data_IF_506430921078
#
_entry.id   IF_506430921078
#
_cell.length_a   1.000
_cell.length_b   1.000
_cell.length_c   1.000
_cell.angle_alpha   90.00
_cell.angle_beta   90.00
_cell.angle_gamma   90.00
#
_symmetry.space_group_name_H-M   'P 1'
#
loop_
_entity.id
_entity.type
_entity.pdbx_description
1 polymer ?
#
# COMPACT_ATOMS: atom_id res chain seq x y z
N UNK A 1 23.57 -13.37 12.06
CA UNK A 1 22.60 -12.59 11.41
C UNK A 1 22.63 -12.37 10.22
N UNK A 2 21.86 -13.13 9.36
CA UNK A 2 21.77 -12.78 8.12
C UNK A 2 21.28 -11.81 7.31
N UNK A 3 22.49 -11.01 6.06
CA UNK A 3 22.57 -9.71 5.66
C UNK A 3 20.91 -9.24 5.97
N UNK A 4 20.17 -10.31 5.44
CA UNK A 4 18.84 -10.16 5.37
C UNK A 4 17.84 -9.57 6.81
N UNK A 5 17.86 -9.76 7.55
CA UNK A 5 17.46 -9.16 8.52
C UNK A 5 17.99 -8.37 9.17
N UNK A 6 19.32 -7.78 9.14
CA UNK A 6 19.89 -7.04 9.24
C UNK A 6 19.58 -5.91 8.32
N UNK A 7 18.56 -5.69 7.07
CA UNK A 7 18.05 -5.03 6.71
C UNK A 7 16.56 -4.75 6.75
N UNK A 8 16.21 -6.13 7.11
CA UNK A 8 14.93 -6.05 7.75
C UNK A 8 14.58 -5.06 8.97
N UNK A 9 15.32 -5.39 9.86
CA UNK A 9 15.35 -4.45 11.15
C UNK A 9 16.13 -3.55 11.53
N UNK A 10 16.76 -2.94 10.42
CA UNK A 10 18.11 -2.09 10.94
C UNK A 10 17.24 -0.98 10.10
N UNK A 11 17.09 -1.15 8.55
CA UNK A 11 16.73 -0.14 7.52
C UNK A 11 15.47 -0.07 7.14
N UNK A 12 14.73 -1.02 7.19
CA UNK A 12 13.01 -1.05 6.86
C UNK A 12 12.47 -0.47 8.05
N UNK A 13 13.05 -1.80 9.26
CA UNK A 13 11.94 -1.54 10.67
C UNK A 13 12.30 -0.65 11.73
N UNK A 14 13.42 0.00 10.93
CA UNK A 14 14.63 0.86 12.00
C UNK A 14 14.16 0.88 13.26
N UNK A 15 14.37 -0.72 13.86
CA UNK A 15 13.92 -0.80 15.28
C UNK A 15 14.89 0.31 16.42
N UNK A 16 16.29 0.96 15.95
CA UNK A 16 17.10 1.95 16.47
C UNK A 16 16.14 3.15 16.43
N UNK A 17 15.32 3.45 15.63
CA UNK A 17 14.69 5.15 15.37
C UNK A 17 13.51 4.50 16.60
N UNK A 18 12.69 3.36 16.53
CA UNK A 18 11.79 3.29 17.81
C UNK A 18 12.52 3.65 19.19
N UNK A 19 13.65 2.70 18.99
CA UNK A 19 14.65 2.61 21.14
C UNK A 19 14.99 4.23 20.96
N UNK A 20 15.12 5.15 20.32
CA UNK A 20 15.59 6.68 20.90
C UNK A 20 14.66 6.99 20.96
N UNK A 21 13.19 6.83 20.47
CA UNK A 21 12.11 7.64 20.63
C UNK A 21 11.67 7.31 22.35
N UNK A 22 11.77 5.81 22.57
CA UNK A 22 11.19 5.39 23.53
C UNK A 22 12.68 5.93 24.79
N UNK A 23 13.77 6.16 24.63
CA UNK A 23 14.70 6.78 25.41
C UNK A 23 14.24 8.42 25.99
N UNK A 24 13.70 8.86 24.33
CA UNK A 24 13.65 10.17 24.41
C UNK A 24 12.44 10.76 25.52
N UNK A 25 11.36 10.07 25.17
CA UNK A 25 10.12 10.24 25.78
C UNK A 25 10.43 9.80 27.03
N UNK A 26 10.81 8.68 27.76
CA UNK A 26 11.02 8.55 28.99
C UNK A 26 12.08 9.53 29.96
N UNK A 27 12.96 9.75 29.38
CA UNK A 27 13.74 11.09 29.70
C UNK A 27 12.70 11.89 29.72
N UNK A 28 12.19 12.92 28.78
CA UNK A 28 11.21 13.59 29.40
C UNK A 28 10.01 13.43 30.14
N UNK A 29 10.11 12.22 30.78
CA UNK A 29 8.84 11.92 31.93
C UNK A 29 7.58 11.20 31.65
N UNK A 30 7.55 11.17 30.27
CA UNK A 30 6.42 10.03 29.80
C UNK A 30 6.84 8.46 29.81
N UNK A 31 5.55 8.05 30.30
CA UNK A 31 6.28 6.60 30.63
C UNK A 31 5.22 5.80 29.28
N UNK A 32 5.74 5.48 29.14
CA UNK A 32 5.75 4.09 27.16
C UNK A 32 4.99 3.37 27.60
N UNK A 33 4.81 2.74 28.54
CA UNK A 33 3.95 1.43 29.22
C UNK A 33 2.74 2.13 29.60
N UNK A 34 2.36 3.44 29.35
CA UNK A 34 1.27 3.89 29.89
C UNK A 34 0.19 3.99 28.49
N UNK A 35 -1.07 3.61 28.31
CA UNK A 35 -2.11 3.89 26.96
C UNK A 35 -1.33 5.02 26.25
N UNK A 36 -1.42 6.41 26.87
CA UNK A 36 -1.13 7.39 26.55
C UNK A 36 0.54 7.60 26.22
N UNK A 37 1.23 7.22 26.64
CA UNK A 37 2.44 7.44 26.44
C UNK A 37 3.19 6.06 25.19
N UNK A 38 2.54 5.04 25.35
CA UNK A 38 2.67 4.13 23.77
C UNK A 38 2.25 4.98 22.75
N UNK A 39 0.84 5.58 23.12
CA UNK A 39 0.33 5.91 21.45
C UNK A 39 1.27 7.47 20.87
N UNK A 40 1.78 8.09 21.81
CA UNK A 40 2.86 9.31 21.83
C UNK A 40 4.28 8.19 20.74
N UNK A 41 4.43 7.40 21.60
CA UNK A 41 6.01 6.56 21.00
C UNK A 41 5.04 5.96 19.71
N UNK A 42 3.85 5.61 19.59
CA UNK A 42 3.84 4.93 18.19
C UNK A 42 3.93 5.83 16.79
N UNK A 43 2.73 6.97 17.69
CA UNK A 43 2.91 8.15 16.72
C UNK A 43 3.94 8.42 16.05
N UNK A 44 5.20 9.05 17.02
CA UNK A 44 6.09 9.84 16.94
C UNK A 44 7.17 8.66 15.80
N UNK A 45 7.44 7.60 16.08
CA UNK A 45 7.67 6.17 15.41
C UNK A 45 7.45 6.12 14.03
N UNK A 46 6.01 6.32 13.74
CA UNK A 46 5.56 5.74 12.49
C UNK A 46 5.69 7.01 11.76
N UNK A 47 5.62 8.37 12.25
CA UNK A 47 5.45 9.25 11.25
C UNK A 47 6.79 9.48 10.95
N UNK A 48 8.00 9.93 11.95
CA UNK A 48 9.32 9.56 11.02
C UNK A 48 9.98 8.38 10.38
N UNK A 49 9.63 7.16 10.40
CA UNK A 49 10.04 6.00 9.70
C UNK A 49 8.92 6.37 7.93
N UNK A 50 7.99 6.70 8.71
CA UNK A 50 7.10 6.65 7.17
C UNK A 50 7.36 8.10 6.29
N UNK A 51 8.08 9.30 6.99
CA UNK A 51 8.36 10.40 6.61
C UNK A 51 9.80 10.25 5.50
N UNK A 52 10.97 9.31 6.30
CA UNK A 52 12.31 8.95 6.04
C UNK A 52 12.25 7.55 4.69
N UNK A 53 10.76 6.79 4.80
CA UNK A 53 11.02 5.78 3.78
C UNK A 53 10.34 6.64 2.59
N UNK A 54 9.31 7.85 3.13
CA UNK A 54 9.04 7.76 1.52
C UNK A 54 9.27 9.18 1.28
N UNK A 55 10.22 10.11 1.77
CA UNK A 55 11.06 10.37 1.19
C UNK A 55 12.34 10.25 0.00
N UNK A 56 12.76 8.88 0.64
CA UNK A 56 14.13 8.08 -0.08
C UNK A 56 13.28 7.64 -1.04
N UNK A 57 11.84 7.02 -0.88
CA UNK A 57 11.62 6.63 -2.05
C UNK A 57 10.67 7.12 -2.95
N UNK A 58 10.16 8.39 -2.80
CA UNK A 58 9.84 9.49 -3.69
C UNK A 58 11.33 9.50 -4.65
N UNK A 59 12.48 10.08 -3.96
CA UNK A 59 13.37 10.89 -4.35
C UNK A 59 14.50 9.79 -5.35
N UNK A 60 14.23 8.12 -4.86
CA UNK A 60 14.78 7.30 -5.64
C UNK A 60 14.01 7.39 -6.99
N UNK A 61 12.77 6.78 -7.02
CA UNK A 61 11.89 6.69 -8.37
C UNK A 61 11.64 7.88 -9.03
N UNK A 62 11.28 9.04 -8.48
CA UNK A 62 11.91 10.76 -9.60
C UNK A 62 13.23 10.71 -10.02
N UNK A 63 14.05 9.83 -9.61
CA UNK A 63 15.97 10.45 -9.95
C UNK A 63 15.61 8.99 -11.28
N UNK A 64 15.01 7.49 -11.15
CA UNK A 64 15.35 6.78 -11.91
C UNK A 64 14.14 7.28 -13.18
N UNK A 65 13.00 8.08 -12.61
CA UNK A 65 12.00 8.41 -13.47
C UNK A 65 12.72 9.48 -14.94
N UNK A 66 13.59 10.15 -14.01
CA UNK A 66 14.01 11.20 -15.18
C UNK A 66 14.99 10.84 -16.16
N UNK A 67 15.21 9.15 -16.14
CA UNK A 67 16.11 8.44 -16.82
C UNK A 67 15.23 8.10 -18.51
N UNK A 68 13.68 7.29 -17.86
CA UNK A 68 13.32 7.12 -18.33
C UNK A 68 11.64 8.47 -18.74
N UNK A 69 11.80 9.22 -19.24
CA UNK A 69 10.26 10.00 -19.43
C UNK A 69 9.01 9.10 -19.64
N UNK A 70 8.07 9.70 -19.65
CA UNK A 70 6.76 8.93 -19.33
C UNK A 70 6.77 8.66 -20.82
N UNK A 71 6.96 9.24 -22.17
CA UNK A 71 6.78 8.85 -23.49
C UNK A 71 7.96 7.46 -23.61
N UNK A 72 8.57 7.33 -22.94
CA UNK A 72 9.11 5.71 -23.34
C UNK A 72 8.43 4.44 -22.66
N UNK A 73 7.85 5.07 -21.67
CA UNK A 73 6.76 3.93 -20.84
C UNK A 73 5.31 3.86 -21.71
N UNK A 74 5.25 4.62 -22.55
CA UNK A 74 3.69 4.94 -23.18
C UNK A 74 4.29 4.27 -24.28
N UNK A 75 5.39 4.24 -24.87
CA UNK A 75 5.90 3.18 -25.85
C UNK A 75 5.97 1.73 -25.82
N UNK A 76 6.40 1.45 -24.58
CA UNK A 76 6.71 0.28 -24.53
C UNK A 76 4.92 -0.60 -24.11
N UNK A 77 3.93 -0.01 -22.84
CA UNK A 77 3.08 -0.41 -22.76
C UNK A 77 1.88 -0.34 -23.47
N UNK A 78 2.12 0.84 -24.27
CA UNK A 78 0.85 1.09 -25.96
C UNK A 78 1.20 -0.08 -26.92
N UNK A 79 2.04 -1.03 -26.62
CA UNK A 79 2.56 -2.19 -27.78
C UNK A 79 0.93 -3.54 -27.27
N UNK A 80 1.08 -3.09 -25.69
CA UNK A 80 0.12 -4.34 -25.18
C UNK A 80 -1.21 -3.84 -25.31
N UNK A 81 -2.05 -4.35 -25.65
CA UNK A 81 -3.94 -4.01 -25.71
C UNK A 81 -4.42 -4.72 -24.93
N UNK A 82 -5.15 -4.27 -24.09
CA UNK A 82 -6.68 -5.14 -23.58
C UNK A 82 -6.21 -6.05 -21.79
N UNK A 83 -6.33 -7.18 -22.11
CA UNK A 83 -5.94 -7.83 -20.53
C UNK A 83 -4.79 -8.17 -20.52
N UNK A 84 -3.94 -8.26 -21.36
CA UNK A 84 -2.32 -8.31 -21.51
C UNK A 84 -1.22 -7.03 -20.90
N UNK A 85 -1.85 -5.90 -21.07
CA UNK A 85 -1.68 -4.64 -20.62
C UNK A 85 -1.74 -4.17 -19.11
N UNK A 86 -2.65 -5.09 -18.79
CA UNK A 86 -3.10 -5.12 -17.47
C UNK A 86 -2.47 -6.09 -16.78
N UNK A 87 -2.24 -7.14 -17.41
CA UNK A 87 -1.40 -8.50 -16.89
C UNK A 87 0.14 -7.66 -16.41
N UNK A 88 0.47 -7.45 -17.20
CA UNK A 88 1.99 -6.73 -17.12
C UNK A 88 2.27 -5.41 -16.17
N UNK A 89 1.27 -4.63 -16.26
CA UNK A 89 0.97 -3.30 -15.35
C UNK A 89 0.82 -4.05 -13.77
N UNK A 90 -0.09 -5.19 -14.10
CA UNK A 90 -0.23 -5.76 -12.40
C UNK A 90 1.42 -6.42 -12.29
N UNK A 91 1.73 -7.40 -13.10
CA UNK A 91 3.06 -7.81 -12.66
C UNK A 91 4.39 -6.37 -12.15
N UNK A 92 3.99 -5.44 -13.25
CA UNK A 92 4.90 -4.09 -12.94
C UNK A 92 4.96 -3.75 -11.01
N UNK A 93 3.78 -3.61 -11.13
CA UNK A 93 3.10 -3.16 -9.65
C UNK A 93 3.77 -4.33 -8.32
N UNK A 94 3.59 -5.81 -8.95
CA UNK A 94 4.03 -6.44 -7.63
C UNK A 94 5.74 -6.27 -7.58
N UNK A 95 6.62 -6.37 -9.23
CA UNK A 95 8.19 -6.24 -8.75
C UNK A 95 8.09 -5.19 -7.86
N UNK A 96 7.43 -3.79 -7.86
CA UNK A 96 8.07 -2.91 -7.14
C UNK A 96 7.16 -2.68 -5.52
N UNK A 97 8.37 -2.34 -5.05
CA UNK A 97 8.04 -2.50 -3.61
C UNK A 97 7.17 -1.16 -3.38
N UNK A 98 6.07 -0.56 -3.55
CA UNK A 98 5.49 0.87 -3.19
C UNK A 98 4.66 0.54 -2.56
N UNK A 99 4.30 1.54 -1.58
CA UNK A 99 3.61 1.72 -0.69
C UNK A 99 2.13 2.21 -1.37
N UNK A 100 0.97 2.37 -1.12
CA UNK A 100 -0.08 3.15 -1.44
C UNK A 100 0.35 4.84 -1.68
N UNK A 101 0.90 5.21 -0.77
CA UNK A 101 1.57 6.41 -0.91
C UNK A 101 2.22 6.88 -2.44
N UNK A 102 3.34 5.93 -2.44
CA UNK A 102 4.13 5.97 -3.67
C UNK A 102 3.57 5.66 -4.92
N UNK A 103 2.85 4.67 -4.91
CA UNK A 103 2.30 3.81 -6.41
C UNK A 103 0.86 5.02 -6.58
N UNK A 104 0.33 6.21 -6.17
CA UNK A 104 -0.32 6.90 -6.13
C UNK A 104 0.11 7.96 -7.07
N UNK A 105 1.42 8.62 -6.79
CA UNK A 105 1.82 9.61 -7.83
C UNK A 105 2.34 9.17 -9.11
N UNK A 106 2.33 7.54 -8.68
CA UNK A 106 3.05 6.91 -10.19
C UNK A 106 1.64 6.68 -10.74
N UNK A 107 0.95 6.21 -10.39
CA UNK A 107 -0.72 6.24 -11.12
C UNK A 107 -1.13 7.28 -11.70
N UNK A 108 -0.90 8.65 -10.93
CA UNK A 108 -0.97 10.10 -11.78
C UNK A 108 -0.14 10.15 -12.92
N UNK A 109 0.91 9.94 -13.17
CA UNK A 109 2.09 10.05 -14.12
C UNK A 109 2.09 9.36 -15.27
N UNK A 110 1.46 7.73 -14.50
CA UNK A 110 1.18 6.69 -15.62
C UNK A 110 -0.55 7.49 -16.56
N UNK A 111 -1.27 8.22 -15.62
CA UNK A 111 -2.49 8.71 -16.37
C UNK A 111 -2.49 9.90 -17.28
N UNK A 112 -1.40 10.66 -16.56
CA UNK A 112 -1.24 12.01 -17.72
C UNK A 112 -0.55 11.44 -18.30
N UNK A 113 0.39 10.43 -18.60
CA UNK A 113 1.15 9.77 -19.80
C UNK A 113 0.28 9.52 -20.88
N UNK A 114 -1.22 9.48 -20.61
CA UNK A 114 -2.14 8.79 -21.35
C UNK A 114 -2.46 7.46 -21.70
N UNK A 115 -1.45 6.51 -20.48
CA UNK A 115 -2.16 5.12 -20.53
C UNK A 115 -3.58 4.86 -20.21
N UNK A 116 -4.38 3.69 -20.83
CA UNK A 116 -5.45 3.59 -19.88
C UNK A 116 -5.83 3.36 -19.07
N UNK A 117 -7.08 3.46 -18.17
CA UNK A 117 -7.21 3.56 -17.28
C UNK A 117 -7.22 2.01 -16.58
N UNK A 118 -7.57 1.30 -16.91
CA UNK A 118 -7.52 -0.23 -16.53
C UNK A 118 -6.09 -1.05 -16.48
N UNK A 119 -5.11 -0.32 -17.31
CA UNK A 119 -3.09 -0.48 -17.02
C UNK A 119 -2.96 0.24 -15.71
N UNK A 120 -3.47 1.37 -15.47
CA UNK A 120 -3.01 2.44 -14.43
C UNK A 120 -3.93 1.66 -12.91
N UNK A 121 -5.27 1.36 -13.31
CA UNK A 121 -5.73 0.59 -11.74
C UNK A 121 -4.86 -0.85 -12.18
N UNK A 122 -5.09 -1.85 -12.89
CA UNK A 122 -4.53 -2.40 -12.06
C UNK A 122 -2.98 -2.76 -11.52
N UNK A 123 -2.07 -1.52 -11.83
CA UNK A 123 -1.01 -0.94 -11.48
C UNK A 123 -1.09 -0.79 -9.87
N UNK A 124 -1.99 0.44 -9.70
CA UNK A 124 -2.75 0.50 -8.46
C UNK A 124 -3.21 -0.32 -7.11
N UNK A 125 -3.65 -1.42 -7.97
CA UNK A 125 -4.06 -2.83 -6.88
C UNK A 125 -3.24 -3.24 -6.56
N UNK A 126 -2.44 -3.97 -7.78
CA UNK A 126 -1.57 -4.79 -7.62
C UNK A 126 -0.27 -4.59 -6.69
N UNK A 127 -0.22 -3.25 -6.73
CA UNK A 127 1.49 -2.49 -5.80
C UNK A 127 1.19 -2.65 -4.06
N UNK A 128 0.17 -2.16 -3.93
CA UNK A 128 0.16 -2.19 -2.19
C UNK A 128 -0.43 -3.43 -1.38
N UNK A 129 -1.08 -4.29 -2.76
CA UNK A 129 -1.78 -5.58 -2.02
C UNK A 129 -0.75 -6.46 -2.63
N UNK A 130 0.48 -6.56 -3.11
CA UNK A 130 0.97 -7.80 -3.63
C UNK A 130 2.46 -7.70 -3.96
N UNK A 131 3.06 -7.01 -3.07
CA UNK A 131 4.65 -7.02 -3.01
C UNK A 131 5.81 -7.57 -2.91
N UNK A 132 6.83 -7.47 -2.89
CA UNK A 132 7.66 -9.01 -3.16
C UNK A 132 7.92 -8.88 -1.82
N UNK A 133 8.04 -7.50 -1.08
CA UNK A 133 8.57 -8.28 0.53
C UNK A 133 7.39 -8.76 1.16
N UNK A 134 5.95 -8.08 1.24
CA UNK A 134 5.11 -9.22 1.26
C UNK A 134 5.21 -10.63 1.00
N UNK A 135 5.80 -10.85 -0.10
CA UNK A 135 5.90 -12.46 -0.55
C UNK A 135 6.87 -13.20 0.35
N UNK A 136 7.71 -12.50 0.66
CA UNK A 136 9.06 -12.86 1.55
C UNK A 136 8.56 -13.49 2.95
N UNK A 137 7.56 -12.75 3.19
CA UNK A 137 7.82 -12.52 4.88
C UNK A 137 6.12 -13.03 4.76
N UNK A 138 5.18 -13.23 4.16
CA UNK A 138 4.39 -14.42 4.15
C UNK A 138 4.98 -15.80 4.05
N UNK A 139 6.00 -16.19 3.43
CA UNK A 139 6.65 -17.26 3.01
C UNK A 139 7.20 -17.66 4.44
N UNK A 140 7.70 -16.77 5.42
CA UNK A 140 8.23 -17.20 5.98
C UNK A 140 7.41 -17.46 7.65
N UNK A 141 6.18 -17.10 7.54
CA UNK A 141 5.37 -17.09 8.66
C UNK A 141 4.13 -17.99 8.17
N UNK A 142 3.63 -17.75 7.11
CA UNK A 142 2.29 -18.90 6.58
C UNK A 142 3.20 -19.94 5.21
N UNK A 143 3.98 -20.11 5.36
CA UNK A 143 5.01 -20.95 4.04
C UNK A 143 4.48 -20.61 2.98
N UNK A 144 5.90 -21.36 1.90
CA UNK A 144 5.35 -20.98 0.18
C UNK A 144 3.90 -21.20 -0.27
N UNK A 145 3.27 -22.16 -0.01
CA UNK A 145 2.15 -22.54 -0.84
C UNK A 145 1.02 -21.15 -0.59
N UNK A 146 0.84 -20.91 0.54
CA UNK A 146 0.16 -19.65 1.20
C UNK A 146 0.35 -18.38 0.39
N UNK A 147 1.69 -17.86 0.66
CA UNK A 147 2.04 -16.59 -0.24
C UNK A 147 1.92 -16.50 -1.69
N UNK A 148 2.62 -17.82 -2.20
CA UNK A 148 2.43 -18.05 -4.00
C UNK A 148 0.66 -17.87 -3.97
N UNK A 149 0.10 -18.51 -3.46
CA UNK A 149 -1.26 -18.18 -3.85
C UNK A 149 -2.02 -17.05 -3.27
N UNK A 150 -1.58 -16.46 -2.59
CA UNK A 150 -1.79 -15.10 -1.88
C UNK A 150 -1.49 -13.89 -3.49
N UNK A 151 -0.66 -14.49 -3.55
CA UNK A 151 0.07 -13.48 -4.96
C UNK A 151 -0.65 -13.18 -6.19
N UNK A 152 -0.82 -14.94 -6.33
CA UNK A 152 -1.58 -14.89 -7.77
C UNK A 152 -3.25 -14.46 -7.70
N UNK A 153 -3.95 -14.90 -6.62
CA UNK A 153 -4.91 -13.88 -6.37
C UNK A 153 -5.40 -12.87 -6.54
N UNK A 154 -4.07 -12.06 -5.33
CA UNK A 154 -4.01 -10.41 -5.37
C UNK A 154 -3.64 -9.92 -6.89
N UNK A 155 -3.09 -10.39 -7.85
CA UNK A 155 -3.03 -10.40 -9.14
C UNK A 155 -4.39 -10.55 -10.05
N UNK A 156 -4.64 -11.73 -9.81
CA UNK A 156 -6.18 -11.86 -10.68
C UNK A 156 -7.07 -11.16 -10.33
N UNK A 157 -7.54 -10.20 -8.55
CA UNK A 157 -8.34 -9.59 -8.52
C UNK A 157 -7.86 -7.95 -9.10
N UNK A 158 -6.01 -7.72 -9.33
CA UNK A 158 -5.50 -6.26 -9.58
C UNK A 158 -6.12 -6.71 -11.13
N UNK A 159 -5.89 -7.63 -12.22
CA UNK A 159 -5.92 -7.67 -13.54
C UNK A 159 -7.83 -7.66 -13.62
N UNK A 160 -8.58 -8.13 -12.88
CA UNK A 160 -10.40 -8.04 -12.73
C UNK A 160 -10.32 -6.65 -12.64
N UNK A 161 -9.91 -6.12 -11.21
CA UNK A 161 -10.32 -4.68 -11.24
C UNK A 161 -9.86 -3.53 -12.10
N UNK A 162 -8.66 -3.69 -12.60
CA UNK A 162 -8.39 -2.88 -14.08
C UNK A 162 -9.25 -3.06 -15.06
N UNK A 163 -9.38 -4.21 -15.52
CA UNK A 163 -10.14 -4.71 -16.63
C UNK A 163 -12.01 -4.17 -16.58
N UNK A 164 -12.22 -4.10 -15.43
CA UNK A 164 -13.85 -3.66 -14.82
C UNK A 164 -14.06 -2.25 -14.71
N UNK A 165 -13.07 -1.34 -14.53
CA UNK A 165 -12.60 0.01 -14.24
C UNK A 165 -12.86 0.53 -16.15
N UNK A 166 -11.75 -0.39 -16.98
CA UNK A 166 -11.63 0.10 -18.36
C UNK A 166 -12.69 0.09 -19.22
N UNK A 167 -13.69 -1.14 -18.92
CA UNK A 167 -14.63 -1.54 -19.39
C UNK A 167 -16.15 -0.41 -19.17
N UNK A 168 -15.69 0.35 -18.07
CA UNK A 168 -16.83 1.39 -17.43
C UNK A 168 -16.68 2.47 -17.93
N UNK A 169 -15.95 2.66 -18.81
CA UNK A 169 -15.32 4.29 -19.38
C UNK A 169 -15.53 5.20 -18.53
N UNK A 170 -14.35 5.19 -17.35
CA UNK A 170 -14.71 6.27 -16.09
C UNK A 170 -13.82 7.25 -16.59
N UNK A 171 -13.11 7.79 -17.45
CA UNK A 171 -12.17 8.65 -18.18
C UNK A 171 -12.57 9.75 -17.74
N UNK A 172 -13.67 10.71 -17.78
CA UNK A 172 -14.25 11.52 -17.45
C UNK A 172 -14.01 11.85 -15.88
N UNK A 173 -14.02 11.04 -14.97
CA UNK A 173 -13.69 10.53 -13.81
C UNK A 173 -12.24 11.00 -12.87
N UNK A 174 -11.52 11.32 -13.87
CA UNK A 174 -10.04 11.61 -13.44
C UNK A 174 -10.32 13.10 -13.53
N UNK A 175 -9.15 13.40 -12.90
CA UNK A 175 -9.46 15.21 -12.52
C UNK A 175 -8.41 15.72 -13.73
N UNK A 176 -9.14 16.88 -14.37
CA UNK A 176 -8.93 17.71 -15.19
C UNK A 176 -7.33 18.14 -15.40
N UNK A 177 -6.61 18.17 -14.81
CA UNK A 177 -5.43 18.54 -14.55
C UNK A 177 -4.47 17.80 -14.70
N UNK A 178 -5.30 16.17 -15.07
CA UNK A 178 -4.45 14.92 -14.91
C UNK A 178 -4.20 14.30 -16.01
N UNK A 179 -5.67 14.64 -16.97
CA UNK A 179 -6.25 14.78 -18.14
C UNK A 179 -5.51 15.45 -19.40
N UNK A 180 -5.48 16.72 -18.99
CA UNK A 180 -5.14 17.88 -19.84
C UNK A 180 -3.23 17.92 -20.01
N UNK A 181 -3.06 17.36 -19.14
CA UNK A 181 -1.34 17.28 -18.83
C UNK A 181 -0.76 16.44 -19.85
N UNK A 182 -1.59 15.63 -20.52
CA UNK A 182 -1.56 14.62 -21.94
C UNK A 182 -1.18 15.36 -22.80
N UNK A 183 -1.74 16.71 -23.21
CA UNK A 183 -1.57 17.14 -24.60
C UNK A 183 -0.56 18.34 -24.40
N UNK A 184 0.41 18.27 -23.88
CA UNK A 184 1.74 19.00 -23.76
C UNK A 184 2.50 18.12 -24.24
N UNK A 185 2.84 18.24 -25.89
CA UNK A 185 4.16 17.47 -26.38
C UNK A 185 5.25 18.13 -25.88
N UNK A 186 5.99 18.36 -24.91
CA UNK A 186 7.21 18.44 -24.44
C UNK A 186 8.61 17.47 -24.78
N UNK A 187 9.14 18.13 -26.13
CA UNK A 187 10.62 17.39 -26.46
C UNK A 187 11.18 17.36 -25.10
N UNK A 188 11.52 16.35 -24.41
CA UNK A 188 12.61 15.94 -22.82
C UNK A 188 13.54 16.27 -23.54
N UNK A 189 14.35 17.54 -22.87
CA UNK A 189 15.45 17.77 -23.09
C UNK A 189 16.40 17.10 -22.00
N UNK A 190 17.34 16.55 -22.88
CA UNK A 190 18.51 15.85 -21.99
C UNK A 190 18.74 16.27 -20.78
N UNK A 191 18.36 15.94 -19.44
CA UNK A 191 18.27 16.59 -18.53
C UNK A 191 20.17 16.14 -18.19
N UNK A 192 21.06 16.82 -17.88
CA UNK A 192 22.33 16.95 -16.92
C UNK A 192 21.73 16.29 -15.58
N UNK A 193 23.32 15.41 -15.23
CA UNK A 193 23.07 14.57 -13.79
C UNK A 193 22.54 15.64 -12.38
N UNK A 194 23.20 16.88 -13.14
CA UNK A 194 22.86 17.65 -11.75
C UNK A 194 21.29 18.07 -11.80
N UNK A 195 20.61 18.54 -12.86
CA UNK A 195 19.13 18.18 -13.27
C UNK A 195 18.22 17.09 -13.04
N UNK A 196 18.80 16.32 -13.06
CA UNK A 196 18.17 15.35 -12.74
C UNK A 196 17.97 14.80 -10.98
N UNK A 197 19.18 15.07 -10.49
CA UNK A 197 19.22 15.54 -9.05
C UNK A 197 18.46 16.58 -8.42
N UNK A 198 18.21 17.32 -9.24
CA UNK A 198 16.97 18.92 -8.57
C UNK A 198 15.89 18.25 -9.03
N UNK A 199 15.78 17.81 -9.72
CA UNK A 199 14.00 17.54 -10.30
C UNK A 199 13.60 16.39 -9.43
N UNK A 200 14.52 15.82 -9.02
CA UNK A 200 14.05 14.24 -7.93
C UNK A 200 13.69 14.62 -6.59
N UNK A 201 14.42 15.88 -6.35
CA UNK A 201 14.36 16.47 -4.90
C UNK A 201 13.15 17.64 -5.06
N UNK A 202 12.72 17.75 -5.83
CA UNK A 202 11.34 19.08 -6.06
C UNK A 202 10.51 18.23 -6.36
N UNK A 203 10.28 17.16 -7.25
CA UNK A 203 9.52 16.15 -6.69
C UNK A 203 9.03 15.80 -5.28
N UNK A 204 10.47 15.28 -4.92
CA UNK A 204 10.20 14.76 -3.27
C UNK A 204 9.41 15.80 -2.72
N UNK A 205 10.32 16.92 -2.54
CA UNK A 205 9.65 18.09 -1.62
C UNK A 205 8.22 18.36 -1.63
N UNK A 206 7.48 18.67 -3.45
CA UNK A 206 6.30 18.82 -3.52
C UNK A 206 5.37 17.91 -3.48
N UNK A 207 5.86 16.67 -3.19
CA UNK A 207 4.87 15.76 -3.13
C UNK A 207 4.61 15.18 -1.29
N UNK A 208 5.94 15.55 -0.62
CA UNK A 208 6.12 15.38 0.48
C UNK A 208 5.33 16.55 1.06
N UNK A 209 5.02 17.82 1.17
CA UNK A 209 4.24 18.93 1.11
C UNK A 209 2.81 18.63 0.87
N UNK A 210 2.50 18.10 -0.13
CA UNK A 210 0.87 17.43 -0.11
C UNK A 210 0.67 16.34 0.64
N UNK A 211 1.64 15.61 0.60
CA UNK A 211 1.25 14.16 1.46
C UNK A 211 0.97 14.15 2.84
N UNK A 212 2.26 14.79 3.75
CA UNK A 212 2.80 15.19 4.81
C UNK A 212 1.09 15.47 6.10
N UNK A 213 0.50 15.77 5.83
CA UNK A 213 -0.87 16.67 6.50
C UNK A 213 -1.59 15.06 6.66
N UNK A 214 -1.72 14.59 5.85
CA UNK A 214 -2.45 13.18 5.34
C UNK A 214 -2.10 12.18 6.48
N UNK A 215 -0.28 11.68 6.00
CA UNK A 215 0.09 11.02 6.71
C UNK A 215 -0.27 11.00 8.59
N UNK A 216 -0.25 12.39 8.83
CA UNK A 216 -0.13 12.73 10.05
C UNK A 216 -1.34 12.40 10.70
N UNK A 217 -2.60 13.01 10.33
CA UNK A 217 -3.90 12.70 10.43
C UNK A 217 -4.15 11.00 10.72
N UNK A 218 -3.52 9.86 9.00
CA UNK A 218 -3.62 8.84 9.27
C UNK A 218 -2.89 8.13 10.50
N UNK A 219 -1.83 8.49 10.40
CA UNK A 219 -0.51 7.71 12.00
C UNK A 219 -1.65 8.28 12.77
N UNK A 220 -2.17 9.68 13.43
CA UNK A 220 -2.88 9.72 14.98
C UNK A 220 -3.92 8.97 14.56
N UNK A 221 -4.96 8.53 13.72
CA UNK A 221 -6.14 7.55 13.87
C UNK A 221 -5.40 6.22 14.56
N UNK A 222 -4.49 5.94 13.60
CA UNK A 222 -3.87 4.56 13.92
C UNK A 222 -3.37 4.32 15.13
N UNK A 223 -2.51 5.74 15.57
CA UNK A 223 -2.18 5.30 16.93
C UNK A 223 -3.10 5.02 18.27
N UNK A 224 -4.43 6.43 18.17
CA UNK A 224 -5.20 6.02 18.60
C UNK A 224 -6.21 4.88 18.89
N UNK A 225 -6.28 3.92 17.37
CA UNK A 225 -6.94 2.53 17.33
C UNK A 225 -6.24 1.58 18.03
N UNK A 226 -4.74 1.63 17.78
CA UNK A 226 -3.76 0.61 17.99
C UNK A 226 -3.69 0.44 20.07
N UNK A 227 -4.01 1.53 20.34
CA UNK A 227 -3.54 1.49 21.78
C UNK A 227 -4.68 1.40 23.10
N UNK A 228 -6.12 1.81 22.21
CA UNK A 228 -7.27 1.92 22.76
C UNK A 228 -8.76 1.00 22.33
N UNK A 229 -8.43 0.03 21.20
CA UNK A 229 -8.75 -1.13 20.82
C UNK A 229 -8.38 -1.97 22.03
N UNK A 230 -8.93 -2.76 22.58
CA UNK A 230 -8.66 -4.33 23.38
C UNK A 230 -8.38 -4.96 22.45
N UNK A 231 -7.20 -5.66 22.95
CA UNK A 231 -6.77 -7.06 21.39
C UNK A 231 -8.17 -7.88 21.42
N UNK A 232 -8.15 -8.49 22.98
CA UNK A 232 -9.84 -9.14 23.76
C UNK A 232 -11.02 -8.61 22.26
N UNK A 233 -11.14 -7.35 21.76
CA UNK A 233 -12.40 -7.31 21.31
C UNK A 233 -11.98 -7.50 19.94
N UNK A 234 -11.14 -7.13 19.50
CA UNK A 234 -10.31 -7.82 17.66
C UNK A 234 -10.32 -9.51 17.87
N UNK A 235 -9.99 -10.19 19.05
CA UNK A 235 -9.94 -11.73 19.18
C UNK A 235 -11.28 -12.45 18.75
N UNK A 236 -12.54 -11.45 20.44
CA UNK A 236 -13.76 -11.93 20.16
C UNK A 236 -14.47 -11.66 18.80
N UNK A 237 -14.06 -10.59 17.75
CA UNK A 237 -14.89 -10.29 16.48
C UNK A 237 -14.38 -11.20 15.36
N UNK A 238 -12.88 -11.54 15.23
CA UNK A 238 -11.99 -12.14 14.11
C UNK A 238 -11.65 -13.82 14.46
N UNK A 239 -11.41 -13.67 15.77
CA UNK A 239 -11.40 -15.31 16.34
C UNK A 239 -12.21 -15.86 16.26
N UNK A 240 -12.45 -16.95 15.86
CA UNK A 240 -13.42 -18.41 15.82
C UNK A 240 -13.48 -18.79 14.26
N UNK A 241 -14.32 -19.28 14.47
CA UNK A 241 -14.91 -20.36 13.12
C UNK A 241 -16.27 -18.86 12.56
N UNK A 242 -16.01 -17.56 12.58
CA UNK A 242 -17.47 -17.05 12.23
C UNK A 242 -17.60 -16.64 10.64
N UNK A 243 -18.37 -16.84 9.77
CA UNK A 243 -18.45 -16.81 8.59
C UNK A 243 -18.41 -15.70 8.23
N UNK A 244 -18.79 -14.31 9.42
CA UNK A 244 -18.58 -13.21 8.93
C UNK A 244 -17.75 -12.61 9.27
N UNK A 245 -16.17 -13.45 9.60
CA UNK A 245 -15.03 -12.78 10.22
C UNK A 245 -14.19 -12.21 8.96
N UNK A 246 -14.30 -12.64 7.96
CA UNK A 246 -13.29 -12.18 6.41
C UNK A 246 -14.05 -10.61 6.12
N UNK A 247 -15.32 -10.57 6.03
CA UNK A 247 -16.36 -9.07 6.20
C UNK A 247 -15.49 -8.05 7.12
N UNK A 248 -15.62 -8.96 8.75
CA UNK A 248 -15.42 -7.83 9.74
C UNK A 248 -14.06 -7.76 9.29
N UNK A 249 -13.07 -8.85 9.35
CA UNK A 249 -11.87 -8.36 9.05
C UNK A 249 -11.40 -7.26 8.37
N UNK A 250 -12.24 -7.23 6.65
CA UNK A 250 -12.03 -6.83 6.03
C UNK A 250 -12.33 -5.00 6.65
N UNK A 251 -13.63 -4.75 7.09
CA UNK A 251 -13.92 -3.73 6.93
C UNK A 251 -12.97 -2.74 8.46
N UNK A 252 -12.66 -3.44 9.08
CA UNK A 252 -12.00 -3.19 10.46
C UNK A 252 -11.00 -2.83 9.81
N UNK A 253 -9.63 -3.75 9.02
CA UNK A 253 -8.62 -3.23 8.34
C UNK A 253 -8.83 -1.46 7.99
N UNK A 254 -10.22 -1.01 7.10
CA UNK A 254 -9.73 -0.06 5.98
C UNK A 254 -9.79 1.00 6.89
N UNK A 255 -10.06 1.57 8.02
CA UNK A 255 -9.44 2.37 9.01
C UNK A 255 -8.20 2.66 9.21
N UNK A 256 -7.89 1.53 9.45
CA UNK A 256 -6.21 1.67 9.93
C UNK A 256 -5.28 1.64 8.81
N UNK A 257 -3.88 2.22 9.48
CA UNK A 257 -3.13 2.44 8.69
C UNK A 257 -1.84 2.14 9.48
N UNK A 258 -1.58 0.40 8.59
CA UNK A 258 0.00 -0.03 8.70
C UNK A 258 0.90 -0.13 7.87
N UNK A 259 1.98 -0.93 7.67
CA UNK A 259 2.45 -1.15 6.44
C UNK A 259 2.11 -2.99 7.25
N UNK A 260 2.65 -3.80 5.92
CA UNK A 260 2.83 -5.28 5.77
C UNK A 260 3.48 -5.79 7.45
N UNK A 261 4.80 -5.16 7.88
CA UNK A 261 5.42 -5.43 9.09
C UNK A 261 4.76 -5.21 10.06
N UNK A 262 3.98 -4.08 10.28
CA UNK A 262 3.31 -3.54 11.60
C UNK A 262 1.72 -4.70 11.36
N UNK A 263 1.51 -5.32 10.39
CA UNK A 263 0.67 -6.07 10.46
C UNK A 263 0.61 -7.58 11.01
N UNK A 264 1.78 -7.95 11.08
CA UNK A 264 2.46 -8.84 11.30
C UNK A 264 2.32 -9.65 12.94
N UNK A 265 2.16 -8.57 13.98
CA UNK A 265 2.10 -9.35 15.18
C UNK A 265 0.89 -9.70 15.71
N UNK A 266 -0.21 -8.57 14.57
CA UNK A 266 -1.62 -9.23 14.84
C UNK A 266 -2.00 -10.00 14.00
N UNK A 267 -1.32 -10.38 13.31
CA UNK A 267 -1.65 -11.34 12.16
C UNK A 267 -1.29 -12.87 13.24
N UNK A 268 -0.26 -12.97 13.93
CA UNK A 268 0.18 -13.66 14.52
C UNK A 268 -0.56 -14.54 15.81
N UNK A 269 -1.01 -13.42 16.48
CA UNK A 269 -2.06 -13.38 17.55
C UNK A 269 -3.61 -14.11 16.99
N UNK A 270 -3.49 -13.11 15.93
CA UNK A 270 -5.28 -13.48 15.37
C UNK A 270 -5.27 -14.89 14.75
N UNK A 271 -3.98 -15.39 14.79
CA UNK A 271 -3.85 -17.08 14.54
C UNK A 271 -3.64 -18.20 15.49
N UNK A 272 -3.11 -17.78 16.76
CA UNK A 272 -2.38 -18.15 17.76
C UNK A 272 -3.86 -18.65 18.61
N UNK A 273 -5.10 -17.24 18.29
CA UNK A 273 -6.01 -17.54 18.92
C UNK A 273 -7.39 -18.37 18.13
N UNK A 274 -6.83 -18.90 17.07
CA UNK A 274 -8.03 -19.97 16.23
C UNK A 274 -8.96 -18.93 15.42
N UNK A 275 -8.44 -17.83 15.04
CA UNK A 275 -8.85 -16.97 13.14
C UNK A 275 -8.42 -18.09 12.78
N UNK A 276 -9.39 -17.50 10.97
CA UNK A 276 -9.45 -18.25 9.86
C UNK A 276 -8.47 -17.62 9.21
N UNK A 277 -7.30 -18.26 8.65
CA UNK A 277 -6.63 -18.06 7.63
C UNK A 277 -6.91 -16.96 6.57
N UNK A 278 -7.74 -16.97 5.98
CA UNK A 278 -8.43 -16.18 5.34
C UNK A 278 -8.77 -15.20 5.62
N UNK A 279 -9.70 -14.64 7.12
CA UNK A 279 -9.92 -13.69 7.82
C UNK A 279 -8.79 -12.73 8.23
N UNK A 280 -7.60 -13.54 8.66
CA UNK A 280 -5.73 -12.72 8.94
C UNK A 280 -5.62 -11.98 7.75
N UNK A 281 -5.69 -12.93 6.38
CA UNK A 281 -5.12 -12.27 5.63
C UNK A 281 -5.93 -11.17 4.51
N UNK A 282 -7.28 -11.16 4.46
CA UNK A 282 -8.18 -10.23 4.03
C UNK A 282 -8.15 -8.99 5.15
N UNK A 283 -8.11 -9.01 6.83
CA UNK A 283 -7.61 -8.29 7.38
C UNK A 283 -6.15 -7.09 7.13
N UNK A 284 -5.06 -8.24 6.40
CA UNK A 284 -3.93 -7.78 6.33
C UNK A 284 -4.30 -6.59 5.12
N UNK A 285 -4.39 -7.47 4.24
CA UNK A 285 -4.63 -6.96 2.68
C UNK A 285 -5.62 -5.64 3.08
N UNK A 286 -6.64 -5.47 3.78
CA UNK A 286 -7.78 -4.56 3.86
C UNK A 286 -6.48 -3.18 4.19
N UNK A 287 -6.22 -3.46 5.40
CA UNK A 287 -4.93 -2.19 5.90
C UNK A 287 -3.82 -1.57 5.15
N UNK A 288 -3.69 -2.61 4.35
CA UNK A 288 -2.15 -2.36 3.37
C UNK A 288 -2.70 -1.67 1.74
N UNK A 289 -4.05 -2.13 1.38
CA UNK A 289 -4.76 -1.64 0.03
C UNK A 289 -5.72 0.14 0.11
N UNK A 290 -6.00 -0.53 0.88
CA UNK A 290 -7.73 0.61 1.40
C UNK A 290 -7.63 1.70 2.73
N UNK A 291 -5.92 1.71 3.12
CA UNK A 291 -6.03 2.78 4.15
C UNK A 291 -6.86 3.85 3.99
N UNK A 292 -7.23 4.82 4.98
CA UNK A 292 -7.70 6.38 4.74
C UNK A 292 -6.84 6.96 4.19
N UNK A 293 -5.73 7.30 4.38
CA UNK A 293 -4.63 8.38 3.95
C UNK A 293 -4.39 8.07 2.45
N UNK A 294 -4.08 6.83 2.17
CA UNK A 294 -4.19 6.50 0.67
C UNK A 294 -5.74 6.86 -0.06
N UNK A 295 -6.87 6.98 0.45
CA UNK A 295 -7.66 7.07 -0.19
C UNK A 295 -8.26 8.46 -0.34
N UNK A 296 -7.27 9.33 0.42
CA UNK A 296 -7.77 10.79 0.70
C UNK A 296 -7.37 11.55 -0.26
N UNK A 297 -6.11 10.82 -0.31
CA UNK A 297 -4.81 11.10 -1.50
C UNK A 297 -4.93 10.83 -2.71
N UNK A 298 -5.77 9.82 -3.32
CA UNK A 298 -6.13 9.25 -4.35
C UNK A 298 -7.81 10.33 -5.03
N UNK A 299 -8.34 10.87 -3.59
CA UNK A 299 -9.61 11.57 -4.02
C UNK A 299 -9.30 13.12 -4.64
N UNK A 300 -8.03 12.74 -4.25
CA UNK A 300 -7.23 14.21 -5.52
C UNK A 300 -7.29 14.39 -6.70
N UNK A 301 -6.88 12.90 -7.47
CA UNK A 301 -6.35 12.79 -8.45
C UNK A 301 -7.94 12.19 -9.20
N UNK A 302 -8.47 11.84 -8.70
CA UNK A 302 -9.97 11.12 -9.05
C UNK A 302 -11.38 11.34 -8.03
N UNK A 303 -12.37 12.02 -8.96
CA UNK A 303 -13.59 11.98 -8.53
C UNK A 303 -14.33 11.01 -7.72
N UNK A 304 -15.17 11.73 -6.55
CA UNK A 304 -15.81 10.04 -5.74
C UNK A 304 -16.10 9.30 -6.32
N UNK A 305 -16.71 9.07 -7.64
CA UNK A 305 -17.73 8.10 -8.07
C UNK A 305 -16.44 6.88 -8.77
N UNK A 306 -15.47 7.40 -9.16
CA UNK A 306 -14.50 6.23 -9.21
C UNK A 306 -13.62 5.66 -8.47
N UNK A 307 -13.58 6.91 -7.28
CA UNK A 307 -13.19 6.21 -6.22
C UNK A 307 -13.91 5.42 -5.33
N UNK A 308 -15.20 5.23 -5.13
CA UNK A 308 -16.31 4.42 -4.99
C UNK A 308 -16.08 3.14 -5.57
N UNK A 309 -16.00 2.98 -6.84
CA UNK A 309 -15.59 1.77 -7.69
C UNK A 309 -14.73 1.68 -7.15
N UNK A 310 -13.32 1.73 -7.02
CA UNK A 310 -11.93 1.43 -6.78
C UNK A 310 -12.18 0.78 -5.39
N UNK A 311 -12.94 1.16 -4.31
CA UNK A 311 -13.24 1.09 -3.11
C UNK A 311 -13.53 -0.40 -2.74
N UNK A 312 -14.87 -0.13 -3.71
CA UNK A 312 -15.48 -1.64 -3.95
C UNK A 312 -15.25 -2.75 -4.84
N UNK A 313 -14.49 -2.89 -5.54
CA UNK A 313 -13.72 -3.47 -6.49
C UNK A 313 -12.76 -4.37 -5.48
N UNK A 314 -11.99 -3.52 -4.69
CA UNK A 314 -11.07 -3.89 -3.65
C UNK A 314 -11.40 -4.54 -2.36
N UNK A 315 -12.51 -3.93 -1.99
CA UNK A 315 -13.17 -4.82 -1.07
C UNK A 315 -13.93 -5.93 -1.27
N UNK A 316 -14.66 -6.14 -2.48
CA UNK A 316 -15.05 -7.38 -2.64
C UNK A 316 -14.23 -8.17 -3.27
N UNK A 317 -12.95 -8.18 -3.68
CA UNK A 317 -11.73 -9.00 -4.20
C UNK A 317 -11.11 -9.31 -3.13
N UNK A 318 -10.97 -8.56 -1.82
CA UNK A 318 -10.43 -8.99 -0.35
C UNK A 318 -11.45 -9.98 -0.03
N UNK A 319 -12.73 -9.62 0.03
CA UNK A 319 -13.58 -10.46 0.32
C UNK A 319 -13.62 -11.77 -0.26
N UNK A 320 -13.42 -12.06 -1.57
CA UNK A 320 -13.71 -12.73 -2.07
C UNK A 320 -12.30 -14.25 -1.82
N UNK A 321 -11.13 -13.33 -1.78
CA UNK A 321 -9.64 -13.81 -1.72
C UNK A 321 -10.02 -14.76 0.01
N UNK A 322 -10.44 -13.70 0.71
CA UNK A 322 -10.40 -14.06 2.47
C UNK A 322 -11.47 -15.40 1.98
N UNK A 323 -12.58 -15.72 1.55
CA UNK A 323 -13.45 -17.36 1.31
C UNK A 323 -12.84 -18.53 1.25
N UNK A 324 -11.90 -17.60 -0.13
CA UNK A 324 -11.24 -18.87 -1.27
C UNK A 324 -10.37 -19.40 0.27
N UNK A 325 -9.49 -18.28 0.28
CA UNK A 325 -8.35 -19.30 1.60
C UNK A 325 -8.98 -19.58 2.70
N UNK A 326 -9.96 -19.29 3.32
CA UNK A 326 -11.00 -20.27 4.24
C UNK A 326 -11.37 -21.62 3.65
N UNK A 327 -11.73 -21.59 2.84
CA UNK A 327 -12.16 -22.72 1.87
C UNK A 327 -10.94 -23.81 1.76
N UNK A 328 -9.98 -23.54 1.09
CA UNK A 328 -8.91 -23.94 0.84
C UNK A 328 -7.98 -23.87 2.47
N UNK A 329 -8.38 -24.20 2.93
CA UNK A 329 -7.66 -23.70 4.39
C UNK A 329 -6.83 -25.56 4.77
N UNK A 330 -7.91 -25.83 4.49
CA UNK A 330 -7.42 -27.54 4.18
C UNK A 330 -6.01 -28.07 3.44
N UNK A 331 -6.09 -27.02 2.74
CA UNK A 331 -4.25 -27.77 1.76
C UNK A 331 -3.23 -26.59 1.74
N UNK A 332 -3.73 -26.20 2.94
CA UNK A 332 -2.17 -25.25 3.38
C UNK A 332 -2.31 -25.50 4.79
N UNK A 333 -3.00 -25.86 5.53
CA UNK A 333 -2.50 -26.72 6.95
C UNK A 333 -2.95 -27.99 6.76
#
# INVERSE_FOLDING_TARGET
MSVWQFVQDQVLGMRWLNTLIDQLLTAAGLDTQSRIGGSVQFFLYDVLKITVLLCLLIFLISYVQSYFPPERSKKIMGRFHGLWANCVAALLGTVTPFCSCSSIPLFIGFTSAGLPLGVTFSFLISSPMVDLGSLVLLMSIFGTKVAVAYVVLGLIVAVVGGTLIERLHMEEQVEAFIRNASAVDIESPTLTQKERLLYARDQMVSTFKKVFPYILLGVAIGALIHNWIPESWVESLLGGNNPFGVILATVIGIPMYADIFGTIPIAEALLAKGAQLGTVLSFMMGVTTLSLPSMIMLRKAIRPRLLALFVAICTVGIIIVGYVFNALQFLFV
#
